data_IF_223386377659
#
_entry.id   IF_223386377659
#
_cell.length_a   1.000
_cell.length_b   1.000
_cell.length_c   1.000
_cell.angle_alpha   90.00
_cell.angle_beta   90.00
_cell.angle_gamma   90.00
#
_symmetry.space_group_name_H-M   'P 1'
#
loop_
_entity.id
_entity.type
_entity.pdbx_description
1 polymer ?
#
# COMPACT_ATOMS: atom_id res chain seq x y z
N UNK A 1 -12.08 8.10 21.94
CA UNK A 1 -12.64 7.91 20.70
C UNK A 1 -12.00 7.45 20.06
N UNK A 2 -12.19 6.07 19.50
CA UNK A 2 -11.62 5.66 18.04
C UNK A 2 -11.85 6.26 16.95
N UNK A 3 -11.10 7.09 15.70
CA UNK A 3 -11.62 7.71 14.60
C UNK A 3 -10.80 6.28 13.79
N UNK A 4 -12.25 6.21 12.80
CA UNK A 4 -11.58 4.99 11.91
C UNK A 4 -11.24 6.04 10.43
N UNK A 5 -10.44 5.71 9.74
CA UNK A 5 -9.80 6.59 8.49
C UNK A 5 -9.72 6.02 7.28
N UNK A 6 -10.74 6.28 5.97
CA UNK A 6 -10.25 5.17 4.88
C UNK A 6 -8.99 5.74 4.01
N UNK A 7 -7.94 4.94 4.36
CA UNK A 7 -6.99 5.45 3.38
C UNK A 7 -7.05 5.51 1.65
N UNK A 8 -7.47 4.52 1.15
CA UNK A 8 -7.69 4.01 -0.53
C UNK A 8 -9.12 3.02 -0.47
N UNK A 9 -9.89 3.78 -1.21
CA UNK A 9 -11.32 2.80 -1.53
C UNK A 9 -11.24 1.70 -2.67
N UNK A 10 -11.69 1.09 -2.73
CA UNK A 10 -11.78 0.36 -4.57
C UNK A 10 -12.44 1.27 -5.52
N UNK A 11 -12.07 0.84 -6.71
CA UNK A 11 -12.05 1.67 -8.25
C UNK A 11 -12.92 0.67 -8.73
N UNK A 12 -13.51 0.44 -10.04
CA UNK A 12 -13.28 -0.17 -11.27
C UNK A 12 -12.31 -0.77 -11.73
N UNK A 13 -11.29 -0.50 -11.54
CA UNK A 13 -9.60 -0.73 -12.09
C UNK A 13 -9.15 -1.37 -11.29
N UNK A 14 -9.47 -0.95 -9.83
CA UNK A 14 -8.84 -2.06 -8.82
C UNK A 14 -9.50 -2.15 -7.44
N UNK A 15 -10.15 -3.22 -7.69
CA UNK A 15 -11.26 -4.03 -7.37
C UNK A 15 -11.22 -4.17 -5.60
N UNK A 16 -10.21 -4.96 -5.33
CA UNK A 16 -9.42 -5.24 -3.95
C UNK A 16 -8.07 -3.98 -3.37
N UNK A 17 -8.27 -3.94 -2.15
CA UNK A 17 -7.13 -3.18 -2.09
C UNK A 17 -6.63 -3.83 -0.54
N UNK A 18 -6.22 -4.25 -0.18
CA UNK A 18 -5.49 -5.27 1.09
C UNK A 18 -4.33 -5.45 1.17
N UNK A 19 -3.76 -7.01 2.16
CA UNK A 19 -2.44 -6.85 2.49
C UNK A 19 -1.52 -6.00 2.78
N UNK A 20 -1.60 -4.86 3.55
CA UNK A 20 -1.33 -3.17 3.41
C UNK A 20 -0.49 -3.57 5.12
N UNK A 21 1.19 -3.01 4.75
CA UNK A 21 1.82 -2.84 5.91
C UNK A 21 1.95 -1.52 6.19
N UNK A 22 2.55 -0.80 7.26
CA UNK A 22 2.60 0.29 7.46
C UNK A 22 3.85 0.79 8.78
N UNK A 23 4.99 1.75 8.42
CA UNK A 23 5.73 2.21 8.97
C UNK A 23 6.10 3.51 9.42
N UNK A 24 6.97 3.62 10.64
CA UNK A 24 6.60 5.04 11.32
C UNK A 24 8.40 5.52 10.16
N UNK A 25 8.41 6.49 9.66
CA UNK A 25 9.78 7.29 9.15
C UNK A 25 10.18 8.50 9.91
N UNK A 26 11.20 8.69 9.59
CA UNK A 26 11.83 10.36 10.15
C UNK A 26 10.64 11.27 10.25
N UNK A 27 10.53 12.63 11.44
CA UNK A 27 9.55 13.51 11.83
C UNK A 27 8.58 12.59 11.37
N UNK A 28 8.00 11.37 12.39
CA UNK A 28 6.87 10.71 12.58
C UNK A 28 6.40 10.80 10.82
N UNK A 29 6.33 10.61 9.65
CA UNK A 29 5.68 10.45 8.99
C UNK A 29 5.30 9.24 8.71
N UNK A 30 3.84 8.65 7.86
CA UNK A 30 3.84 7.29 8.19
C UNK A 30 3.86 7.03 6.43
N UNK A 31 4.53 5.76 6.44
CA UNK A 31 4.38 5.09 4.86
C UNK A 31 4.05 3.88 5.29
N UNK A 32 2.83 3.88 4.09
CA UNK A 32 2.06 2.29 4.05
C UNK A 32 2.01 2.03 2.85
N UNK A 33 2.74 0.84 2.58
CA UNK A 33 2.83 0.10 1.32
C UNK A 33 1.21 -0.95 1.53
N UNK A 34 0.74 -0.86 0.42
CA UNK A 34 -0.25 -1.84 0.50
C UNK A 34 -0.68 -2.39 -1.45
N UNK A 35 -1.05 -3.15 -1.31
CA UNK A 35 -1.74 -4.04 -2.69
C UNK A 35 -2.99 -3.32 -3.37
N UNK A 36 -2.70 -3.25 -5.09
CA UNK A 36 -3.87 -3.15 -5.56
C UNK A 36 -4.45 -3.84 -6.34
N UNK A 37 -5.75 -4.84 -6.11
CA UNK A 37 -5.61 -5.94 -7.61
C UNK A 37 -6.66 -4.99 -8.38
N UNK A 38 -6.51 -5.82 -9.67
CA UNK A 38 -7.09 -5.33 -10.69
C UNK A 38 -8.25 -6.41 -10.97
N UNK A 39 -9.39 -6.30 -12.05
CA UNK A 39 -9.73 -7.69 -12.19
C UNK A 39 -10.60 -8.13 -11.19
N UNK A 40 -10.66 -9.21 -10.82
CA UNK A 40 -11.88 -9.87 -10.06
C UNK A 40 -11.22 -9.45 -8.59
N UNK A 41 -9.90 -9.43 -8.33
CA UNK A 41 -9.74 -8.94 -7.18
C UNK A 41 -9.32 -10.77 -6.34
N UNK A 42 -9.21 -11.29 -6.93
CA UNK A 42 -8.66 -12.80 -6.61
C UNK A 42 -7.30 -12.94 -5.97
N UNK A 43 -6.85 -13.93 -5.14
CA UNK A 43 -5.78 -14.02 -5.07
C UNK A 43 -4.83 -14.68 -6.11
N UNK A 44 -5.33 -14.48 -7.51
CA UNK A 44 -4.57 -14.83 -8.51
C UNK A 44 -4.64 -13.42 -9.22
N UNK A 45 -5.14 -12.68 -9.31
CA UNK A 45 -5.35 -11.33 -10.07
C UNK A 45 -4.25 -10.72 -10.25
N UNK A 46 -3.93 -9.68 -11.02
CA UNK A 46 -2.78 -9.36 -11.37
C UNK A 46 -2.60 -7.75 -10.74
N UNK A 47 -1.74 -8.14 -9.33
CA UNK A 47 -1.68 -6.72 -8.63
C UNK A 47 -0.28 -5.87 -8.89
N UNK A 48 -0.58 -4.75 -8.10
CA UNK A 48 0.42 -4.08 -7.68
C UNK A 48 0.87 -3.36 -6.12
N UNK A 49 2.31 -3.94 -5.98
CA UNK A 49 2.18 -3.10 -4.44
C UNK A 49 2.58 -1.44 -4.49
N UNK A 50 1.88 -0.85 -4.19
CA UNK A 50 1.92 1.12 -3.89
C UNK A 50 2.21 1.56 -2.41
N UNK A 51 2.74 2.68 -2.63
CA UNK A 51 2.70 3.37 -1.56
C UNK A 51 1.43 4.67 -1.22
N UNK A 52 1.55 5.17 -0.17
CA UNK A 52 1.18 6.49 0.36
C UNK A 52 1.67 7.15 1.41
N UNK A 53 1.81 8.27 2.09
CA UNK A 53 2.42 8.70 3.15
C UNK A 53 1.29 9.67 3.68
N UNK A 54 1.58 9.31 5.06
CA UNK A 54 0.54 10.39 5.81
C UNK A 54 1.93 11.43 6.50
N UNK A 55 1.44 12.42 6.59
CA UNK A 55 2.30 13.84 7.37
C UNK A 55 1.82 14.03 8.61
N UNK A 56 0.36 13.78 8.97
CA UNK A 56 -0.11 14.42 10.28
C UNK A 56 -1.36 12.83 10.83
N UNK A 57 -0.34 12.22 11.04
CA UNK A 57 -0.02 11.16 11.82
C UNK A 57 -1.46 10.41 11.42
N UNK A 58 -1.34 9.65 10.17
CA UNK A 58 -2.55 8.86 9.85
C UNK A 58 -3.95 9.45 9.21
N UNK A 59 -4.64 10.96 9.35
CA UNK A 59 -5.74 11.46 9.36
C UNK A 59 -5.49 11.66 7.58
N UNK A 60 -4.74 12.27 7.10
CA UNK A 60 -4.53 12.05 5.17
C UNK A 60 -3.59 11.67 4.98
N UNK A 61 -4.05 10.51 3.35
CA UNK A 61 -2.87 9.99 2.76
C UNK A 61 -2.79 10.22 1.42
N UNK A 62 -1.57 10.92 0.62
CA UNK A 62 -1.24 11.11 0.01
C UNK A 62 -0.21 10.43 -1.09
N UNK A 63 0.21 10.93 -2.24
CA UNK A 63 1.93 10.32 -2.60
C UNK A 63 1.85 9.00 -2.89
N UNK A 64 0.35 8.36 -3.88
CA UNK A 64 0.43 7.62 -4.51
C UNK A 64 1.66 7.04 -5.44
N UNK A 65 2.25 5.94 -5.36
CA UNK A 65 2.94 5.54 -5.96
C UNK A 65 3.16 4.15 -6.31
N UNK A 66 3.87 3.26 -7.27
CA UNK A 66 3.58 2.37 -7.79
C UNK A 66 5.19 1.73 -7.16
N UNK A 67 5.59 1.21 -6.06
CA UNK A 67 6.68 0.27 -6.06
C UNK A 67 7.32 -0.89 -6.55
N UNK A 68 6.19 -1.87 -6.89
CA UNK A 68 6.25 -2.93 -7.36
C UNK A 68 4.85 -3.48 -8.44
N UNK A 69 5.09 -4.14 -9.35
CA UNK A 69 4.34 -4.67 -10.37
C UNK A 69 4.71 -5.87 -10.64
N UNK A 70 3.63 -6.34 -11.00
CA UNK A 70 3.46 -7.86 -11.63
C UNK A 70 3.51 -7.60 -13.02
N UNK A 71 5.01 -8.71 -13.51
CA UNK A 71 6.02 -8.39 -14.49
C UNK A 71 5.30 -9.82 -15.59
N UNK A 72 5.55 -9.67 -16.73
CA UNK A 72 5.03 -10.58 -17.84
C UNK A 72 5.84 -12.08 -17.35
N UNK A 73 4.83 -12.94 -17.23
CA UNK A 73 5.31 -14.38 -16.35
C UNK A 73 5.26 -14.38 -15.36
N UNK A 74 4.69 -14.00 -14.40
CA UNK A 74 4.70 -13.71 -13.06
C UNK A 74 3.21 -13.84 -13.20
N UNK A 75 2.85 -14.41 -11.90
CA UNK A 75 0.73 -14.46 -11.19
C UNK A 75 1.02 -13.23 -10.66
N UNK A 76 1.13 -12.60 -9.47
CA UNK A 76 1.64 -11.91 -8.99
C UNK A 76 2.35 -10.87 -8.20
N UNK A 77 2.70 -9.98 -7.74
CA UNK A 77 3.65 -9.50 -6.57
C UNK A 77 2.47 -9.48 -5.32
N UNK A 78 3.20 -9.73 -4.51
CA UNK A 78 2.37 -10.12 -2.98
C UNK A 78 3.00 -9.63 -1.16
N UNK A 79 1.80 -9.78 -0.83
CA UNK A 79 2.21 -9.64 0.46
C UNK A 79 3.19 -7.97 1.34
N UNK A 80 3.41 -7.31 1.24
CA UNK A 80 4.49 -6.25 1.21
C UNK A 80 4.53 -6.57 3.04
N UNK A 81 5.83 -6.43 3.40
CA UNK A 81 6.23 -6.29 4.51
C UNK A 81 7.62 -5.72 4.74
N UNK A 82 7.43 -4.38 5.50
CA UNK A 82 8.47 -3.36 6.30
C UNK A 82 8.91 -3.44 7.28
N UNK A 83 10.46 -3.12 6.54
CA UNK A 83 11.71 -3.28 7.92
C UNK A 83 12.42 -1.55 7.84
N UNK A 84 12.47 -0.72 9.08
CA UNK A 84 13.11 0.17 8.65
C UNK A 84 14.64 -0.33 8.75
N UNK A 85 15.31 0.41 8.10
CA UNK A 85 16.78 0.59 8.21
C UNK A 85 17.06 1.20 9.54
N UNK A 86 18.25 0.67 10.13
CA UNK A 86 18.51 1.24 11.26
C UNK A 86 19.95 2.76 11.09
N UNK A 87 20.29 2.87 9.90
CA UNK A 87 20.98 3.62 9.11
C UNK A 87 19.90 5.15 9.05
N UNK A 88 18.85 4.68 8.70
CA UNK A 88 17.74 5.67 8.10
C UNK A 88 17.45 5.44 6.72
N UNK A 89 18.21 4.56 5.85
CA UNK A 89 18.50 4.17 4.48
C UNK A 89 19.23 5.59 4.23
#
# INVERSE_FOLDING_TARGET
>A
MVQIITVAKSTKDFTRKSEGDVIELTHGRLFLAYMEFSGDGSDYATTRIVRKISSDRGLTWQDHQILAQTLPGDVNVYSPNLIRSKDGG
#
